data_IF_573477182070
#
_entry.id   IF_573477182070
#
_cell.length_a   1.000
_cell.length_b   1.000
_cell.length_c   1.000
_cell.angle_alpha   90.00
_cell.angle_beta   90.00
_cell.angle_gamma   90.00
#
_symmetry.space_group_name_H-M   'P 1'
#
loop_
_entity.id
_entity.type
_entity.pdbx_description
1 polymer ?
#
# COMPACT_ATOMS: atom_id res chain seq x y z
N UNK A 1 -18.08 -21.37 1.44
CA UNK A 1 -17.23 -20.18 1.67
C UNK A 1 -15.73 -20.92 1.84
N UNK A 2 -14.76 -19.48 1.57
CA UNK A 2 -13.19 -20.13 1.86
C UNK A 2 -13.04 -19.04 2.74
N UNK A 3 -14.00 -18.01 3.57
CA UNK A 3 -13.70 -17.68 4.72
C UNK A 3 -13.34 -18.51 6.09
N UNK A 4 -12.66 -18.15 6.86
CA UNK A 4 -12.88 -18.35 8.59
C UNK A 4 -12.90 -17.50 9.40
N UNK A 5 -13.95 -17.86 9.78
CA UNK A 5 -14.64 -16.62 11.09
C UNK A 5 -14.22 -16.76 12.08
N UNK A 6 -13.01 -17.77 12.28
CA UNK A 6 -12.23 -17.94 13.87
C UNK A 6 -11.32 -17.30 13.41
N UNK A 7 -10.29 -17.13 12.41
CA UNK A 7 -8.92 -16.13 12.24
C UNK A 7 -10.03 -14.89 12.08
N UNK A 8 -9.00 -14.52 12.94
CA UNK A 8 -9.47 -12.72 13.13
C UNK A 8 -8.14 -11.97 12.29
N UNK A 9 -7.42 -12.66 11.75
CA UNK A 9 -6.08 -11.71 10.94
C UNK A 9 -6.58 -11.75 9.52
N UNK A 10 -6.08 -11.35 8.47
CA UNK A 10 -5.89 -11.05 7.27
C UNK A 10 -6.30 -12.57 6.60
N UNK A 11 -5.29 -13.71 7.37
CA UNK A 11 -5.08 -15.30 7.34
C UNK A 11 -6.80 -15.94 6.98
N UNK A 12 -7.61 -15.07 7.41
CA UNK A 12 -8.69 -15.50 7.43
C UNK A 12 -8.85 -15.61 6.05
N UNK A 13 -8.51 -15.29 5.23
CA UNK A 13 -9.12 -15.65 3.95
C UNK A 13 -7.71 -16.20 2.90
N UNK A 14 -6.95 -17.22 4.01
CA UNK A 14 -5.83 -17.76 3.50
C UNK A 14 -6.20 -18.55 2.12
N UNK A 15 -7.33 -19.33 2.07
CA UNK A 15 -7.79 -19.82 1.01
C UNK A 15 -8.05 -19.42 -0.35
N UNK A 16 -7.52 -17.97 -0.23
CA UNK A 16 -7.67 -16.76 -1.12
C UNK A 16 -6.43 -16.65 -2.11
N UNK A 17 -5.51 -17.16 -1.33
CA UNK A 17 -3.61 -17.31 -1.32
C UNK A 17 -3.60 -18.27 -1.55
N UNK A 18 -1.91 -17.95 -2.24
CA UNK A 18 -1.51 -18.70 -3.05
C UNK A 18 -0.81 -19.56 -1.72
N UNK A 19 -0.88 -20.37 -0.39
CA UNK A 19 -0.15 -20.40 0.55
C UNK A 19 -0.15 -22.01 0.66
N UNK A 20 0.67 -22.77 0.75
CA UNK A 20 0.44 -24.10 0.60
C UNK A 20 0.78 -24.92 2.02
N UNK A 21 1.09 -23.92 2.99
CA UNK A 21 1.31 -24.71 4.30
C UNK A 21 0.63 -23.58 5.85
N UNK A 22 0.39 -24.10 7.08
CA UNK A 22 0.62 -23.53 7.78
C UNK A 22 1.62 -22.35 8.25
N UNK A 23 2.65 -22.37 7.98
CA UNK A 23 3.91 -21.44 8.20
C UNK A 23 3.32 -19.93 8.72
N UNK A 24 1.75 -19.25 7.89
CA UNK A 24 1.64 -18.35 8.33
C UNK A 24 1.16 -18.01 10.28
N UNK A 25 1.23 -19.42 10.55
CA UNK A 25 0.70 -19.00 11.89
C UNK A 25 1.70 -18.40 13.32
N UNK A 26 2.94 -18.67 12.29
CA UNK A 26 4.69 -18.41 13.10
C UNK A 26 4.58 -16.68 12.61
N UNK A 27 3.91 -16.17 11.56
CA UNK A 27 4.16 -14.90 11.00
C UNK A 27 3.06 -13.79 11.31
N UNK A 28 1.60 -14.07 11.98
CA UNK A 28 1.00 -13.12 11.48
C UNK A 28 0.96 -12.36 13.04
N UNK A 29 0.56 -11.44 13.33
CA UNK A 29 0.53 -10.27 14.59
C UNK A 29 -0.82 -9.96 14.59
N UNK A 30 -1.97 -10.18 13.86
CA UNK A 30 -3.36 -10.05 14.13
C UNK A 30 -3.53 -8.94 13.24
N UNK A 31 -3.15 -8.93 12.28
CA UNK A 31 -2.70 -7.82 11.23
C UNK A 31 -4.16 -8.00 10.39
N UNK A 32 -5.28 -7.34 9.97
CA UNK A 32 -6.41 -7.26 8.92
C UNK A 32 -7.46 -6.58 9.87
N UNK A 33 -8.43 -6.54 9.43
CA UNK A 33 -9.90 -6.85 9.68
C UNK A 33 -9.97 -5.89 10.53
N UNK A 34 -9.22 -4.42 9.84
CA UNK A 34 -9.37 -2.95 10.26
C UNK A 34 -10.65 -2.40 10.03
N UNK A 35 -11.04 -1.56 11.05
CA UNK A 35 -12.59 -0.67 11.38
C UNK A 35 -13.14 0.30 9.89
N UNK A 36 -14.02 0.11 9.77
CA UNK A 36 -14.62 0.89 9.30
C UNK A 36 -15.55 2.17 9.70
N UNK A 37 -14.74 3.42 9.64
CA UNK A 37 -15.57 4.28 10.65
C UNK A 37 -16.30 5.51 9.91
N UNK A 38 -17.29 6.10 9.97
CA UNK A 38 -17.97 7.32 8.82
C UNK A 38 -17.31 8.80 9.69
N UNK A 39 -16.97 9.32 8.51
CA UNK A 39 -16.56 10.70 8.44
C UNK A 39 -17.14 11.80 8.87
N UNK A 40 -18.46 11.13 7.32
CA UNK A 40 -19.59 12.35 7.30
C UNK A 40 -20.70 11.44 6.64
N UNK A 41 -21.70 12.08 6.10
CA UNK A 41 -22.81 11.53 5.48
C UNK A 41 -22.45 10.87 3.78
N UNK A 42 -21.32 11.16 3.39
CA UNK A 42 -20.56 10.50 2.47
C UNK A 42 -19.41 9.58 1.87
N UNK A 43 -18.70 10.34 3.43
CA UNK A 43 -18.16 9.30 3.36
C UNK A 43 -17.64 8.10 4.42
N UNK A 44 -16.78 6.81 4.05
CA UNK A 44 -16.54 5.93 4.74
C UNK A 44 -15.16 6.20 5.11
N UNK A 45 -14.23 5.97 6.07
CA UNK A 45 -12.89 5.57 6.27
C UNK A 45 -12.42 4.32 6.55
N UNK A 46 -11.44 3.53 5.56
CA UNK A 46 -11.03 2.58 5.93
C UNK A 46 -9.74 2.27 6.88
N UNK A 47 -9.66 2.19 8.50
CA UNK A 47 -8.68 2.68 8.97
C UNK A 47 -7.67 1.82 8.65
N UNK A 48 -6.73 1.74 7.77
CA UNK A 48 -6.02 0.37 7.33
C UNK A 48 -4.75 0.70 7.73
N UNK A 49 -4.31 1.95 8.57
CA UNK A 49 -2.90 2.05 9.32
C UNK A 49 -3.83 1.60 10.92
N UNK A 50 -4.53 0.90 11.41
CA UNK A 50 -4.82 -0.09 12.41
C UNK A 50 -4.06 -1.45 12.38
N UNK A 51 -3.07 -1.61 12.21
CA UNK A 51 -2.07 -2.56 12.14
C UNK A 51 -0.96 -2.22 12.56
N UNK A 52 0.27 -3.46 13.53
CA UNK A 52 1.29 -3.81 13.87
C UNK A 52 2.10 -2.94 13.77
N UNK A 53 2.18 -2.01 12.39
CA UNK A 53 3.13 -1.39 12.14
C UNK A 53 2.91 -0.48 11.85
N UNK A 54 1.41 -0.16 11.43
CA UNK A 54 0.99 1.39 11.64
C UNK A 54 0.64 2.08 10.10
N UNK A 55 0.65 1.09 9.13
CA UNK A 55 0.60 1.00 7.90
C UNK A 55 -0.46 0.00 7.07
N UNK A 56 -0.89 0.18 6.03
CA UNK A 56 -1.44 -0.98 5.26
C UNK A 56 -0.44 -1.95 4.85
N UNK A 57 0.78 -1.77 4.37
CA UNK A 57 2.00 -2.30 4.03
C UNK A 57 2.00 -3.78 5.21
N UNK A 58 1.70 -3.54 6.27
CA UNK A 58 1.50 -5.21 7.31
C UNK A 58 0.68 -6.10 5.95
N UNK A 59 -0.71 -5.81 5.30
CA UNK A 59 -0.85 -6.62 4.75
C UNK A 59 -0.25 -7.41 3.87
N UNK A 60 0.53 -6.92 2.87
CA UNK A 60 1.82 -7.38 1.76
C UNK A 60 2.37 -7.96 2.67
N UNK A 61 3.62 -7.45 3.24
CA UNK A 61 4.13 -7.59 4.51
C UNK A 61 3.42 -8.90 5.19
N UNK A 62 3.20 -9.27 5.79
CA UNK A 62 2.52 -10.70 6.61
C UNK A 62 2.16 -11.71 5.45
N UNK A 63 1.95 -11.78 4.10
CA UNK A 63 2.06 -12.45 3.44
C UNK A 63 2.89 -13.09 2.72
N UNK A 64 3.69 -12.05 2.25
CA UNK A 64 5.35 -12.30 1.87
C UNK A 64 6.05 -13.18 2.82
N UNK A 65 6.37 -12.80 4.08
CA UNK A 65 6.83 -13.19 4.87
C UNK A 65 6.85 -14.79 5.73
N UNK A 66 5.12 -14.73 5.31
CA UNK A 66 4.60 -16.15 5.64
C UNK A 66 4.92 -17.15 4.37
N UNK A 67 5.18 -17.23 3.13
CA UNK A 67 5.61 -17.51 1.95
C UNK A 67 7.19 -18.01 1.93
N UNK A 68 7.82 -16.78 2.54
CA UNK A 68 9.08 -16.98 2.79
C UNK A 68 9.22 -17.95 3.49
N UNK A 69 8.75 -18.08 4.37
CA UNK A 69 8.95 -18.72 5.75
C UNK A 69 8.41 -20.69 5.65
N UNK A 70 7.39 -20.39 4.33
CA UNK A 70 6.76 -21.50 4.28
C UNK A 70 8.06 -22.51 2.86
N UNK A 71 8.44 -21.75 2.31
CA UNK A 71 10.04 -22.02 1.58
C UNK A 71 10.86 -22.44 1.97
N UNK A 72 11.35 -21.86 3.10
CA UNK A 72 12.44 -22.37 3.75
C UNK A 72 13.83 -21.14 3.68
N UNK A 73 13.22 -19.95 3.78
CA UNK A 73 13.45 -19.36 3.24
C UNK A 73 14.23 -17.91 4.82
N UNK A 74 15.45 -18.13 5.08
CA UNK A 74 16.05 -17.36 6.41
C UNK A 74 16.16 -16.46 6.63
N UNK A 75 16.90 -15.85 5.38
CA UNK A 75 17.43 -14.45 5.26
C UNK A 75 16.54 -13.73 4.10
N UNK A 76 16.39 -12.30 4.34
CA UNK A 76 15.87 -11.80 3.21
C UNK A 76 16.49 -10.39 3.13
N UNK A 77 16.28 -9.65 2.02
CA UNK A 77 16.89 -8.03 1.42
C UNK A 77 15.44 -7.54 0.85
N UNK A 78 15.93 -5.74 1.12
CA UNK A 78 14.67 -5.09 0.92
C UNK A 78 15.32 -4.13 0.74
N UNK A 79 15.36 -2.84 0.40
CA UNK A 79 15.43 -1.48 -0.52
C UNK A 79 14.66 -0.43 -0.15
N UNK A 80 13.27 -0.30 0.78
CA UNK A 80 12.43 0.86 1.34
C UNK A 80 12.76 1.29 2.34
N UNK A 81 12.78 2.65 2.96
CA UNK A 81 13.12 3.35 3.81
C UNK A 81 11.86 3.58 4.78
N UNK A 82 10.77 3.59 3.41
CA UNK A 82 9.34 3.71 3.95
C UNK A 82 8.65 2.93 4.75
N UNK A 83 6.82 2.91 4.88
CA UNK A 83 6.26 1.91 5.17
C UNK A 83 6.83 0.57 4.86
N UNK A 84 7.10 0.03 3.59
CA UNK A 84 7.07 -1.33 3.25
C UNK A 84 8.40 -1.98 3.94
N UNK A 85 9.40 -1.40 4.00
CA UNK A 85 10.47 -2.03 4.79
C UNK A 85 10.54 -1.87 6.08
N UNK A 86 9.91 -1.32 6.82
CA UNK A 86 9.32 -1.01 7.52
C UNK A 86 8.55 -2.22 8.30
N UNK A 87 7.13 -2.66 7.76
CA UNK A 87 6.90 -3.64 7.66
C UNK A 87 7.53 -5.12 7.39
N UNK A 88 8.25 -5.14 6.56
CA UNK A 88 9.29 -6.22 6.09
C UNK A 88 9.55 -6.19 7.21
N UNK A 89 10.71 -6.11 8.12
CA UNK A 89 11.52 -5.63 8.81
C UNK A 89 10.91 -6.56 10.28
N UNK A 90 9.76 -5.78 10.50
CA UNK A 90 8.95 -6.37 11.51
C UNK A 90 8.38 -7.54 11.62
N UNK A 91 7.81 -8.19 10.11
CA UNK A 91 7.39 -9.97 10.09
C UNK A 91 8.42 -10.62 9.70
N UNK A 92 9.61 -10.01 9.66
CA UNK A 92 10.79 -10.93 9.95
C UNK A 92 11.29 -11.16 11.13
N UNK A 93 11.23 -10.06 11.74
CA UNK A 93 11.44 -10.01 13.49
C UNK A 93 10.51 -11.39 13.85
N UNK A 94 9.11 -11.25 13.85
CA UNK A 94 8.26 -12.32 14.22
C UNK A 94 8.16 -13.55 13.69
N UNK A 95 8.85 -13.65 12.39
CA UNK A 95 8.69 -14.87 12.25
C UNK A 95 10.56 -15.79 12.24
N UNK A 96 11.44 -14.65 13.08
CA UNK A 96 12.94 -15.52 12.79
C UNK A 96 13.48 -15.69 11.76
N UNK A 97 13.52 -14.48 10.72
CA UNK A 97 14.42 -14.37 9.72
C UNK A 97 14.81 -13.20 9.47
N UNK A 98 16.32 -13.37 9.29
CA UNK A 98 17.04 -12.38 8.81
C UNK A 98 16.56 -11.15 7.99
N UNK A 99 16.86 -9.86 8.22
CA UNK A 99 16.45 -9.23 7.26
C UNK A 99 17.11 -8.32 7.48
N UNK A 100 17.76 -7.62 6.62
CA UNK A 100 18.58 -6.57 5.73
C UNK A 100 17.75 -5.57 5.26
N UNK A 101 17.60 -4.35 5.57
CA UNK A 101 17.04 -3.13 4.71
C UNK A 101 18.44 -2.19 4.20
N UNK A 102 18.09 -2.16 3.06
CA UNK A 102 19.55 -1.02 2.39
C UNK A 102 18.48 0.27 2.30
N UNK A 103 19.21 1.72 2.74
CA UNK A 103 18.29 2.79 2.70
C UNK A 103 19.26 3.53 2.57
N UNK A 104 18.78 5.07 1.52
CA UNK A 104 19.82 6.05 0.97
C UNK A 104 20.27 6.94 1.75
N UNK A 105 21.57 7.38 1.32
CA UNK A 105 21.69 8.47 2.58
C UNK A 105 20.88 9.35 2.26
N UNK A 106 20.55 10.57 3.76
CA UNK A 106 19.78 11.36 3.88
C UNK A 106 18.35 10.33 4.68
N UNK A 107 18.25 9.32 4.80
CA UNK A 107 17.01 8.80 5.35
C UNK A 107 17.01 9.35 6.81
N UNK A 108 16.04 9.39 7.23
CA UNK A 108 15.49 10.08 9.07
C UNK A 108 16.43 8.83 9.70
N UNK A 109 16.60 9.45 10.87
CA UNK A 109 17.34 8.67 12.06
C UNK A 109 15.88 8.06 12.35
N UNK A 110 15.13 8.56 12.48
CA UNK A 110 13.64 7.93 13.46
C UNK A 110 13.44 6.69 12.01
N UNK A 111 13.34 6.69 11.25
CA UNK A 111 13.04 5.64 10.37
C UNK A 111 14.33 4.51 10.47
N UNK A 112 15.58 4.96 10.04
CA UNK A 112 16.37 3.99 10.44
C UNK A 112 16.44 3.07 11.99
N UNK A 113 16.46 4.10 13.03
CA UNK A 113 16.41 3.22 13.94
C UNK A 113 14.62 2.83 14.46
N UNK A 114 13.67 2.50 13.86
CA UNK A 114 12.48 1.87 13.58
C UNK A 114 12.80 0.72 12.99
N UNK A 115 13.62 0.49 12.05
CA UNK A 115 14.33 -0.64 11.13
C UNK A 115 14.87 -1.72 11.87
N UNK A 116 15.80 -0.55 12.81
CA UNK A 116 16.80 -1.68 13.95
C UNK A 116 16.27 -2.31 14.87
N UNK A 117 15.15 -0.86 15.21
CA UNK A 117 14.44 -1.81 16.74
C UNK A 117 13.62 -3.24 16.26
N UNK A 118 13.54 -3.67 15.13
CA UNK A 118 13.30 -4.94 14.89
C UNK A 118 14.06 -5.94 14.70
N UNK A 119 15.34 -5.58 15.17
CA UNK A 119 16.39 -6.74 15.03
C UNK A 119 17.17 -6.80 13.30
N UNK A 120 17.01 -5.74 12.30
CA UNK A 120 17.32 -5.98 11.06
C UNK A 120 18.41 -4.84 11.23
N UNK A 121 19.28 -5.36 10.01
CA UNK A 121 20.32 -4.82 9.62
C UNK A 121 19.55 -3.67 8.64
N UNK A 122 20.42 -2.76 9.17
CA UNK A 122 20.09 -1.28 8.24
C UNK A 122 21.37 -0.51 7.67
N UNK A 123 21.20 -0.61 6.08
CA UNK A 123 22.45 -0.32 5.62
C UNK A 123 22.81 0.31 4.82
N UNK A 124 22.97 1.70 5.28
CA UNK A 124 22.88 3.16 4.47
C UNK A 124 23.72 3.06 3.38
N UNK A 125 23.32 3.34 2.55
CA UNK A 125 24.07 3.81 1.28
C UNK A 125 24.53 5.26 1.11
N UNK A 126 25.55 5.43 0.12
CA UNK A 126 26.00 7.06 0.04
C UNK A 126 25.34 7.08 -1.59
N UNK A 127 24.89 8.09 -1.99
CA UNK A 127 23.87 8.28 -2.77
C UNK A 127 22.62 8.43 -3.04
N UNK A 128 22.08 8.20 -4.56
CA UNK A 128 20.67 8.50 -4.05
C UNK A 128 19.72 7.04 -3.89
N UNK A 129 18.81 7.31 -4.48
CA UNK A 129 17.51 6.02 -4.23
C UNK A 129 17.75 4.85 -5.10
N UNK A 130 18.07 5.41 -6.32
CA UNK A 130 18.14 4.44 -7.27
C UNK A 130 19.70 3.55 -7.32
N UNK A 131 20.64 4.35 -6.79
CA UNK A 131 21.87 3.56 -6.19
C UNK A 131 21.61 2.76 -5.13
N UNK A 132 21.11 3.08 -4.53
CA UNK A 132 20.79 1.98 -3.18
C UNK A 132 20.04 0.70 -3.62
N UNK A 133 19.35 0.98 -4.53
CA UNK A 133 18.13 -0.42 -5.12
C UNK A 133 19.13 -1.19 -5.60
N UNK A 134 20.77 -1.00 -6.43
CA UNK A 134 21.03 -0.95 -7.30
C UNK A 134 21.77 -2.27 -6.49
N UNK A 135 22.94 -1.56 -5.23
CA UNK A 135 23.46 -2.17 -4.48
C UNK A 135 22.65 -3.34 -3.70
N UNK A 136 21.43 -3.40 -3.69
CA UNK A 136 20.89 -3.84 -3.00
C UNK A 136 20.56 -5.32 -4.13
N UNK A 137 19.93 -4.97 -5.39
CA UNK A 137 19.82 -6.15 -6.28
C UNK A 137 21.80 -6.48 -6.52
N UNK A 138 22.37 -6.24 -6.71
CA UNK A 138 23.72 -6.57 -6.58
C UNK A 138 24.09 -7.70 -5.47
N UNK A 139 23.30 -7.23 -4.17
CA UNK A 139 24.17 -8.34 -3.18
C UNK A 139 22.83 -9.72 -3.53
N UNK A 140 21.67 -9.14 -3.89
CA UNK A 140 20.55 -10.15 -4.09
C UNK A 140 21.16 -11.64 -5.51
N UNK A 141 21.63 -11.11 -6.73
CA UNK A 141 22.31 -11.38 -7.66
C UNK A 141 24.02 -12.36 -6.89
N UNK A 142 24.58 -11.86 -6.22
CA UNK A 142 25.81 -12.00 -5.93
C UNK A 142 25.72 -13.28 -4.99
N UNK A 143 24.66 -12.96 -4.06
CA UNK A 143 24.67 -14.07 -3.03
C UNK A 143 23.41 -15.26 -3.19
N UNK A 144 22.72 -14.66 -4.02
CA UNK A 144 21.55 -15.56 -3.83
C UNK A 144 20.51 -15.25 -2.88
N UNK A 145 20.48 -14.04 -2.07
CA UNK A 145 19.40 -13.85 -0.87
C UNK A 145 18.81 -13.42 -1.49
N UNK A 146 17.10 -14.19 -0.96
CA UNK A 146 15.84 -13.63 -1.22
C UNK A 146 15.21 -11.90 -1.22
N UNK A 147 15.17 -11.78 -2.36
CA UNK A 147 14.34 -9.94 -2.28
C UNK A 147 13.04 -10.02 -2.54
N UNK A 148 12.62 -9.48 -0.97
CA UNK A 148 11.15 -9.20 -0.21
C UNK A 148 11.11 -8.15 -1.17
N UNK A 149 11.10 -7.86 -2.07
CA UNK A 149 10.41 -6.42 -2.67
C UNK A 149 9.22 -6.14 -2.72
N UNK A 150 8.31 -5.75 -2.36
CA UNK A 150 6.97 -5.49 -2.22
C UNK A 150 6.64 -4.78 -3.58
N UNK A 151 7.11 -4.51 -4.82
CA UNK A 151 6.71 -4.21 -5.79
C UNK A 151 6.90 -5.58 -6.48
N UNK A 152 7.42 -6.29 -6.88
CA UNK A 152 7.62 -7.16 -7.70
C UNK A 152 6.74 -8.61 -7.31
N UNK A 153 7.20 -8.77 -6.19
CA UNK A 153 6.52 -9.98 -5.36
C UNK A 153 4.99 -10.47 -5.38
N UNK A 154 4.44 -11.34 -6.17
CA UNK A 154 3.61 -11.48 -6.07
C UNK A 154 2.36 -11.81 -4.86
N UNK A 155 3.06 -12.58 -3.95
CA UNK A 155 2.35 -12.72 -2.26
C UNK A 155 2.34 -11.23 -1.64
N UNK A 156 2.86 -10.47 -1.56
CA UNK A 156 2.87 -9.40 -1.19
C UNK A 156 1.48 -9.14 -1.83
N UNK A 157 0.77 -8.43 -3.07
CA UNK A 157 -0.29 -8.83 -3.86
C UNK A 157 -1.64 -9.37 -3.36
N UNK A 158 -0.92 -10.83 -2.78
CA UNK A 158 -1.91 -11.82 -2.28
C UNK A 158 -2.92 -10.74 -0.67
N UNK A 159 -1.56 -10.35 -0.31
CA UNK A 159 -2.01 -9.45 0.77
C UNK A 159 -2.64 -8.15 1.09
N UNK A 160 -2.61 -7.25 0.14
CA UNK A 160 -3.10 -6.13 -0.11
C UNK A 160 -4.89 -6.34 -1.08
N UNK A 161 -4.55 -7.66 -1.75
CA UNK A 161 -6.51 -8.26 -1.99
C UNK A 161 -7.08 -8.37 -0.60
N UNK A 162 -6.64 -8.41 0.37
CA UNK A 162 -7.48 -8.79 1.40
C UNK A 162 -8.08 -7.18 1.79
N UNK A 163 -7.81 -6.06 1.62
CA UNK A 163 -8.69 -5.13 1.35
C UNK A 163 -9.80 -5.10 1.20
N UNK A 164 -10.11 -5.22 0.17
CA UNK A 164 -11.44 -5.57 -0.65
C UNK A 164 -12.36 -6.61 0.27
N UNK A 165 -11.34 -8.27 0.37
CA UNK A 165 -12.14 -9.01 0.84
C UNK A 165 -12.83 -8.51 2.30
N UNK A 166 -12.19 -7.86 3.21
CA UNK A 166 -12.49 -7.20 4.16
C UNK A 166 -13.57 -6.21 4.40
N UNK A 167 -13.50 -5.32 3.49
CA UNK A 167 -14.25 -4.71 3.15
C UNK A 167 -15.86 -4.66 2.64
N UNK A 168 -15.74 -5.50 1.67
CA UNK A 168 -16.99 -6.51 1.26
C UNK A 168 -17.57 -7.04 2.54
N UNK A 169 -16.85 -8.35 3.41
CA UNK A 169 -16.95 -8.62 4.63
C UNK A 169 -17.78 -8.11 5.72
N UNK A 170 -17.21 -6.86 5.92
CA UNK A 170 -17.91 -6.01 6.76
C UNK A 170 -19.04 -5.27 6.42
N UNK A 171 -19.17 -5.12 4.92
CA UNK A 171 -20.50 -4.10 4.77
C UNK A 171 -21.41 -4.66 3.95
N UNK A 172 -21.12 -5.39 3.65
CA UNK A 172 -22.13 -6.94 2.84
C UNK A 172 -22.01 -6.56 1.44
N UNK A 173 -21.21 -5.52 0.77
CA UNK A 173 -21.07 -4.54 -0.03
C UNK A 173 -20.20 -4.12 -0.66
N UNK A 174 -19.65 -3.38 -1.71
CA UNK A 174 -18.78 -2.66 -2.12
C UNK A 174 -19.08 -1.36 -2.16
N UNK A 175 -18.84 -0.20 -1.48
CA UNK A 175 -19.16 0.97 -1.83
C UNK A 175 -19.11 1.94 -2.94
N UNK A 176 -19.79 2.32 -3.42
CA UNK A 176 -19.92 3.00 -4.93
C UNK A 176 -18.80 3.49 -5.55
N UNK A 177 -17.74 4.20 -4.46
CA UNK A 177 -16.75 4.47 -5.01
C UNK A 177 -15.79 4.30 -4.22
N UNK A 178 -14.20 4.18 -4.64
CA UNK A 178 -12.94 3.57 -3.64
C UNK A 178 -12.02 4.86 -3.80
N UNK A 179 -11.28 5.91 -2.91
CA UNK A 179 -10.40 6.36 -2.90
C UNK A 179 -9.30 6.06 -3.19
N UNK A 180 -8.04 5.65 -3.99
CA UNK A 180 -6.67 4.38 -3.91
C UNK A 180 -5.60 5.46 -3.97
N UNK A 181 -4.84 5.64 -3.12
CA UNK A 181 -3.28 6.21 -3.83
C UNK A 181 -2.35 5.65 -4.41
N UNK A 182 -2.06 5.90 -5.43
CA UNK A 182 -0.99 5.07 -6.29
C UNK A 182 0.59 5.85 -6.18
N UNK A 183 1.61 5.15 -6.01
CA UNK A 183 2.43 5.32 -6.16
C UNK A 183 3.32 3.80 -7.09
N UNK A 184 3.56 2.94 -6.01
CA UNK A 184 4.12 1.53 -7.02
C UNK A 184 2.58 0.93 -7.46
N UNK A 185 1.65 1.30 -6.85
CA UNK A 185 0.50 0.34 -7.02
C UNK A 185 0.14 -0.82 -6.52
N UNK A 186 0.98 -0.71 -5.38
CA UNK A 186 0.73 -1.72 -4.68
C UNK A 186 -1.09 -2.12 -3.54
N UNK A 187 -1.11 -1.41 -3.18
CA UNK A 187 -3.02 -1.54 -2.96
C UNK A 187 -3.44 -1.44 -4.06
N UNK A 188 -3.77 -0.59 -5.01
CA UNK A 188 -4.37 -0.33 -6.33
C UNK A 188 -4.61 -1.49 -6.64
N UNK A 189 -3.21 -2.47 -7.42
CA UNK A 189 -3.12 -3.23 -8.18
C UNK A 189 -4.10 -4.93 -7.39
N UNK A 190 -3.82 -4.71 -5.94
CA UNK A 190 -4.28 -5.84 -4.96
C UNK A 190 -5.74 -5.29 -4.48
N UNK A 191 -6.16 -4.21 -4.36
CA UNK A 191 -7.91 -4.07 -5.28
C UNK A 191 -8.42 -4.60 -5.79
N UNK A 192 -7.86 -4.16 -7.34
CA UNK A 192 -8.48 -4.77 -9.01
C UNK A 192 -8.30 -5.74 -8.67
N UNK A 193 -7.42 -6.83 -8.11
CA UNK A 193 -7.22 -8.45 -8.41
C UNK A 193 -8.13 -8.44 -7.75
N UNK A 194 -9.02 -7.95 -6.33
CA UNK A 194 -9.72 -9.24 -5.19
C UNK A 194 -11.24 -8.80 -6.34
N UNK A 195 -11.38 -7.44 -6.70
CA UNK A 195 -12.56 -6.96 -7.29
C UNK A 195 -13.09 -7.70 -8.22
N UNK A 196 -11.70 -8.25 -9.04
CA UNK A 196 -11.83 -9.00 -10.72
C UNK A 196 -12.55 -10.26 -10.05
N UNK A 197 -11.81 -10.98 -9.17
CA UNK A 197 -12.16 -12.27 -8.61
C UNK A 197 -13.89 -11.88 -7.45
N UNK A 198 -14.35 -11.42 -7.01
CA UNK A 198 -15.26 -10.85 -6.52
C UNK A 198 -16.42 -11.27 -7.62
N UNK A 199 -16.26 -10.58 -8.57
CA UNK A 199 -16.92 -10.23 -9.97
C UNK A 199 -16.92 -11.84 -10.96
N UNK A 200 -15.35 -12.17 -10.84
CA UNK A 200 -15.36 -13.37 -12.19
C UNK A 200 -16.22 -14.54 -11.25
N UNK A 201 -16.25 -14.18 -9.69
CA UNK A 201 -16.83 -15.42 -8.42
C UNK A 201 -18.48 -15.04 -8.52
N UNK A 202 -19.38 -14.54 -8.71
CA UNK A 202 -20.68 -13.60 -9.17
C UNK A 202 -20.41 -13.46 -7.65
N UNK A 203 -20.33 -13.27 -6.95
CA UNK A 203 -20.49 -12.34 -6.06
C UNK A 203 -20.89 -10.64 -6.17
N UNK A 204 -19.84 -10.02 -6.86
CA UNK A 204 -20.67 -8.97 -6.81
C UNK A 204 -20.79 -8.46 -8.67
N UNK A 205 -21.82 -7.82 -8.83
CA UNK A 205 -22.16 -7.66 -10.01
C UNK A 205 -21.82 -6.20 -11.18
N UNK A 206 -20.93 -5.20 -10.50
CA UNK A 206 -20.57 -4.35 -10.86
C UNK A 206 -19.03 -4.02 -10.03
N UNK A 207 -18.36 -3.77 -10.76
CA UNK A 207 -17.24 -2.64 -10.61
C UNK A 207 -17.57 -1.56 -9.73
N UNK A 208 -16.72 -1.09 -9.03
CA UNK A 208 -17.24 0.53 -8.17
C UNK A 208 -16.57 1.63 -9.02
N UNK A 209 -16.67 2.70 -9.09
CA UNK A 209 -16.06 3.67 -9.39
C UNK A 209 -14.75 4.06 -8.86
N UNK A 210 -13.49 3.47 -9.36
CA UNK A 210 -12.35 3.48 -8.68
C UNK A 210 -11.36 5.19 -8.66
N UNK A 211 -11.21 5.79 -7.50
CA UNK A 211 -11.04 7.34 -8.00
C UNK A 211 -9.71 6.58 -7.13
N UNK A 212 -8.70 7.21 -8.04
CA UNK A 212 -6.74 7.00 -8.54
C UNK A 212 -6.04 8.43 -7.91
N UNK A 213 -5.62 8.55 -6.80
CA UNK A 213 -4.98 9.64 -6.29
C UNK A 213 -3.23 10.09 -6.87
N UNK A 214 -2.49 10.85 -7.53
CA UNK A 214 -1.70 10.77 -7.20
C UNK A 214 -1.13 12.40 -7.18
N UNK A 215 0.19 12.84 -6.41
CA UNK A 215 0.27 14.02 -6.45
C UNK A 215 0.84 14.72 -7.41
N UNK A 216 -0.33 16.00 -7.13
CA UNK A 216 0.19 16.89 -8.14
C UNK A 216 1.63 17.50 -8.73
N UNK A 217 2.85 17.03 -7.66
CA UNK A 217 4.01 17.35 -7.91
C UNK A 217 5.00 15.70 -8.30
N UNK A 218 4.36 14.73 -8.78
CA UNK A 218 4.52 13.52 -9.56
C UNK A 218 3.44 12.52 -9.61
N UNK A 219 3.13 12.67 -11.10
CA UNK A 219 1.96 11.84 -11.81
C UNK A 219 2.21 11.74 -13.02
N UNK A 220 2.96 10.62 -12.83
CA UNK A 220 3.48 9.86 -14.27
C UNK A 220 2.10 8.81 -14.79
N UNK A 221 1.23 8.45 -14.01
CA UNK A 221 0.01 7.43 -14.14
C UNK A 221 -1.00 8.76 -14.98
N UNK A 222 -0.79 9.72 -14.13
CA UNK A 222 -2.54 10.90 -14.54
C UNK A 222 -1.88 10.86 -15.90
N UNK A 223 -0.92 12.00 -16.12
CA UNK A 223 -0.24 12.02 -17.29
C UNK A 223 -0.42 11.10 -18.79
N UNK A 224 -0.20 10.06 -17.91
CA UNK A 224 -0.23 8.90 -19.19
C UNK A 224 -1.40 8.26 -19.48
N UNK A 225 -2.44 8.68 -18.16
CA UNK A 225 -4.11 7.84 -18.84
C UNK A 225 -4.78 9.27 -19.34
N UNK A 226 -3.96 10.61 -19.10
CA UNK A 226 -4.72 11.62 -20.01
C UNK A 226 -4.00 11.57 -21.32
N UNK A 227 -3.17 11.02 -21.88
CA UNK A 227 -2.43 11.05 -23.16
C UNK A 227 -2.95 9.51 -24.02
N UNK A 228 -3.56 8.63 -23.18
CA UNK A 228 -4.02 7.45 -23.74
C UNK A 228 -2.60 6.12 -23.93
N UNK A 229 -1.49 6.78 -23.27
CA UNK A 229 -0.45 6.09 -23.42
C UNK A 229 -0.18 4.86 -22.69
N UNK A 230 0.42 3.78 -23.33
CA UNK A 230 0.36 2.10 -22.38
C UNK A 230 1.42 2.18 -21.07
N UNK A 231 2.32 3.00 -21.50
CA UNK A 231 3.35 3.24 -20.70
C UNK A 231 3.59 4.58 -19.84
N UNK A 232 4.04 4.99 -18.90
CA UNK A 232 4.39 6.44 -18.41
C UNK A 232 5.89 6.94 -18.54
N UNK A 233 5.60 7.99 -19.41
CA UNK A 233 6.73 8.93 -19.20
C UNK A 233 7.75 9.06 -17.73
N UNK A 234 8.83 8.56 -17.57
CA UNK A 234 9.34 9.37 -16.19
C UNK A 234 9.69 10.03 -16.14
N UNK A 235 9.28 11.22 -14.67
CA UNK A 235 8.93 12.38 -14.64
C UNK A 235 9.53 12.42 -13.38
N UNK A 236 10.44 13.57 -13.03
CA UNK A 236 11.23 13.78 -11.97
C UNK A 236 10.45 14.70 -10.96
N UNK A 237 9.84 13.89 -9.86
CA UNK A 237 9.50 14.60 -8.72
C UNK A 237 9.99 16.01 -8.21
N UNK A 238 8.81 16.40 -8.58
CA UNK A 238 9.43 18.07 -7.53
C UNK A 238 9.10 17.84 -6.37
N UNK A 239 8.90 18.78 -5.33
CA UNK A 239 9.19 18.60 -3.87
C UNK A 239 7.67 18.16 -3.28
N UNK A 240 7.23 17.20 -2.51
CA UNK A 240 5.58 16.73 -1.99
C UNK A 240 5.85 16.06 -1.16
N UNK A 241 5.33 17.04 0.11
CA UNK A 241 4.79 16.02 1.33
C UNK A 241 4.01 14.50 1.35
N UNK A 242 3.59 14.72 0.35
CA UNK A 242 3.37 13.29 -0.14
C UNK A 242 4.51 12.40 0.16
N UNK A 243 5.64 11.93 0.55
CA UNK A 243 6.53 11.20 0.07
C UNK A 243 6.31 9.33 -0.25
N UNK A 244 5.12 9.09 0.32
CA UNK A 244 4.72 7.61 -0.13
C UNK A 244 4.47 7.16 -1.15
N UNK A 245 3.96 8.43 -2.62
CA UNK A 245 3.84 8.29 -3.44
C UNK A 245 4.17 9.15 -4.69
N UNK A 246 5.32 9.69 -3.91
CA UNK A 246 6.20 10.43 -4.90
C UNK A 246 7.39 9.52 -5.31
N UNK A 247 6.84 8.68 -6.64
CA UNK A 247 7.21 7.42 -7.41
C UNK A 247 7.18 7.70 -9.00
N UNK A 248 8.04 8.82 -9.20
CA UNK A 248 8.53 8.87 -10.91
C UNK A 248 8.40 8.00 -12.05
N UNK A 249 9.30 6.89 -11.89
CA UNK A 249 9.01 5.44 -12.50
C UNK A 249 8.33 4.59 -11.59
N UNK A 250 7.21 4.58 -12.25
CA UNK A 250 6.27 3.30 -11.38
C UNK A 250 6.81 1.89 -11.90
N UNK A 251 7.15 1.09 -11.62
CA UNK A 251 7.50 -0.28 -12.31
C UNK A 251 6.82 -1.08 -12.61
N UNK A 252 5.23 -0.63 -11.98
CA UNK A 252 4.04 -2.19 -12.73
C UNK A 252 3.68 -0.87 -13.71
N UNK A 253 3.77 0.47 -14.09
CA UNK A 253 3.28 1.50 -14.49
C UNK A 253 2.66 1.22 -15.83
N UNK A 254 2.56 0.32 -16.73
CA UNK A 254 2.27 -0.89 -17.74
C UNK A 254 0.65 -1.04 -17.26
N UNK A 255 0.73 -1.88 -16.37
CA UNK A 255 0.16 -3.21 -15.66
C UNK A 255 -1.04 -2.07 -15.01
N UNK A 256 -0.57 -1.04 -14.64
CA UNK A 256 -1.39 -0.01 -13.64
C UNK A 256 -2.58 0.35 -14.86
N UNK A 257 -1.43 1.50 -16.13
CA UNK A 257 -2.73 1.92 -17.12
C UNK A 257 -3.63 1.12 -17.49
N UNK A 258 -3.20 -0.65 -17.69
CA UNK A 258 -3.83 -1.23 -18.46
C UNK A 258 -5.63 -1.81 -18.27
N UNK A 259 -5.37 -1.61 -16.69
CA UNK A 259 -6.00 -2.06 -15.71
C UNK A 259 -7.09 -0.89 -15.23
N UNK A 260 -7.07 0.67 -15.64
CA UNK A 260 -7.03 1.56 -15.03
C UNK A 260 -8.43 1.99 -16.20
N UNK A 261 -7.68 1.23 -17.44
CA UNK A 261 -8.64 1.39 -18.53
C UNK A 261 -9.60 0.79 -18.78
N UNK A 262 -9.01 -1.01 -18.25
CA UNK A 262 -10.23 -1.87 -18.23
C UNK A 262 -10.98 -1.40 -17.38
N UNK A 263 -11.51 -0.94 -16.16
CA UNK A 263 -12.21 -0.56 -15.95
C UNK A 263 -12.57 1.02 -15.34
N UNK A 264 -11.85 1.67 -16.03
CA UNK A 264 -12.65 2.77 -15.81
C UNK A 264 -12.57 3.95 -15.01
N UNK A 265 -10.99 3.78 -14.43
CA UNK A 265 -10.53 4.51 -13.49
C UNK A 265 -10.20 5.84 -13.86
N UNK A 266 -10.33 6.85 -12.80
CA UNK A 266 -10.45 8.26 -12.59
C UNK A 266 -9.14 8.05 -11.89
N UNK A 267 -8.39 9.18 -12.65
CA UNK A 267 -6.91 10.01 -12.00
C UNK A 267 -7.15 11.17 -11.48
N UNK A 268 -7.14 11.32 -10.03
CA UNK A 268 -7.17 12.79 -9.77
C UNK A 268 -5.80 13.22 -8.88
N UNK A 269 -5.37 14.61 -8.95
CA UNK A 269 -4.58 15.26 -8.48
C UNK A 269 -4.56 15.41 -6.60
N UNK A 270 -3.89 15.07 -6.20
CA UNK A 270 -4.37 15.98 -5.06
C UNK A 270 -2.84 16.72 -4.80
N UNK A 271 -3.89 18.11 -4.56
CA UNK A 271 -3.25 19.48 -4.61
C UNK A 271 -2.22 19.43 -3.48
N UNK A 272 -1.29 19.92 -3.72
CA UNK A 272 0.01 20.14 -2.99
C UNK A 272 -0.46 20.90 -1.75
N UNK A 273 -0.68 22.42 -1.98
CA UNK A 273 -1.02 23.23 -1.48
C UNK A 273 -2.77 23.24 -0.15
N UNK A 274 -2.97 21.67 -0.75
CA UNK A 274 -4.38 21.51 0.31
C UNK A 274 -4.05 20.14 1.12
N UNK A 275 -3.18 19.63 1.16
CA UNK A 275 -2.33 17.80 2.04
C UNK A 275 -2.66 18.74 3.28
N UNK A 276 -2.00 19.80 3.84
CA UNK A 276 -1.99 19.89 5.24
C UNK A 276 -3.33 20.49 5.74
N UNK A 277 -4.16 21.01 5.13
CA UNK A 277 -5.63 21.58 5.37
C UNK A 277 -6.40 20.34 5.18
N UNK A 278 -5.91 19.40 4.56
CA UNK A 278 -6.87 18.32 4.88
C UNK A 278 -6.49 17.39 6.07
N UNK A 279 -5.05 17.22 6.35
CA UNK A 279 -4.56 16.43 7.51
C UNK A 279 -5.05 17.57 8.56
N UNK A 280 -5.12 18.61 8.90
CA UNK A 280 -5.86 19.30 9.67
C UNK A 280 -7.04 18.58 10.12
N UNK A 281 -8.24 19.20 8.74
CA UNK A 281 -9.57 18.44 9.05
C UNK A 281 -9.66 17.00 9.29
N UNK A 282 -9.06 16.70 8.85
CA UNK A 282 -9.19 14.73 9.79
C UNK A 282 -8.74 15.11 11.17
N UNK A 283 -7.52 15.53 11.14
CA UNK A 283 -7.10 15.26 12.66
C UNK A 283 -8.49 16.13 13.88
N UNK A 284 -9.16 17.55 13.28
CA UNK A 284 -10.01 17.89 13.81
C UNK A 284 -11.66 17.10 14.48
N UNK A 285 -11.36 15.81 13.72
CA UNK A 285 -12.42 14.55 13.36
C UNK A 285 -11.80 13.52 14.24
N UNK A 286 -10.63 13.75 14.80
CA UNK A 286 -10.03 12.46 15.65
C UNK A 286 -9.25 11.42 14.77
N UNK A 287 -8.75 11.74 13.47
CA UNK A 287 -8.05 10.87 12.47
C UNK A 287 -6.80 11.84 12.20
N UNK A 288 -5.86 11.60 13.01
CA UNK A 288 -4.40 11.81 12.79
C UNK A 288 -3.07 10.99 11.64
N UNK A 289 -3.66 11.05 10.72
CA UNK A 289 -2.80 10.47 9.40
C UNK A 289 -1.35 10.94 8.64
N UNK A 290 -0.64 10.48 8.17
CA UNK A 290 0.43 10.55 7.79
C UNK A 290 0.06 11.25 6.47
N UNK A 291 1.30 12.39 5.89
CA UNK A 291 0.80 13.27 4.85
C UNK A 291 0.40 12.69 3.81
N UNK A 292 0.67 11.65 3.45
CA UNK A 292 0.73 11.19 2.09
C UNK A 292 -1.16 10.46 2.26
N UNK A 293 -1.64 9.88 3.72
CA UNK A 293 -2.93 9.82 3.91
C UNK A 293 -4.13 10.75 3.55
N UNK A 294 -3.50 11.86 3.93
CA UNK A 294 -4.09 13.34 4.40
C UNK A 294 -4.15 13.93 2.48
N UNK A 295 -3.25 13.02 1.80
CA UNK A 295 -3.28 13.79 0.33
C UNK A 295 -4.67 12.62 -0.36
N UNK A 296 -5.13 11.96 0.30
CA UNK A 296 -6.02 11.26 -0.40
C UNK A 296 -7.36 11.42 0.26
N UNK A 297 -7.22 12.60 0.79
CA UNK A 297 -8.55 13.34 1.57
C UNK A 297 -8.53 14.62 0.59
N UNK A 298 -7.46 15.24 0.41
CA UNK A 298 -7.67 16.30 -0.45
C UNK A 298 -7.64 15.73 -2.10
N UNK A 299 -7.34 14.38 -2.67
CA UNK A 299 -7.95 14.54 -3.67
C UNK A 299 -9.48 14.15 -3.69
N UNK A 300 -10.20 13.43 -2.94
CA UNK A 300 -11.17 13.10 -3.32
C UNK A 300 -12.30 14.80 -2.73
N UNK A 301 -12.11 15.52 -1.83
CA UNK A 301 -12.23 17.06 -2.17
C UNK A 301 -12.12 17.44 -3.53
N UNK A 302 -11.29 17.56 -3.81
CA UNK A 302 -10.87 17.96 -5.46
C UNK A 302 -11.83 17.28 -6.59
N UNK A 303 -11.93 16.22 -6.51
CA UNK A 303 -13.05 14.89 -7.30
C UNK A 303 -14.19 15.70 -7.19
N UNK A 304 -14.52 15.85 -5.67
CA UNK A 304 -16.04 16.40 -5.06
C UNK A 304 -16.11 18.13 -5.78
N UNK A 305 -15.14 18.55 -5.96
CA UNK A 305 -15.14 20.01 -6.12
C UNK A 305 -15.00 20.33 -7.82
N UNK A 306 -14.83 19.11 -8.61
CA UNK A 306 -14.83 18.72 -10.18
C UNK A 306 -16.32 18.04 -10.81
N UNK A 307 -17.00 17.47 -10.02
CA UNK A 307 -17.68 16.68 -10.35
C UNK A 307 -19.30 16.24 -9.85
N UNK A 308 -19.20 17.09 -8.30
CA UNK A 308 -20.53 17.57 -7.48
C UNK A 308 -20.32 16.46 -6.91
N UNK A 309 -21.67 16.16 -5.99
CA UNK A 309 -21.72 15.56 -4.74
C UNK A 309 -20.93 13.78 -5.09
N UNK A 310 -20.33 13.31 -4.05
CA UNK A 310 -19.64 12.16 -4.46
C UNK A 310 -20.18 10.84 -3.45
N UNK A 311 -21.27 11.10 -3.44
CA UNK A 311 -21.83 9.80 -1.90
C UNK A 311 -21.69 8.52 -2.37
N UNK A 312 -21.50 7.65 -0.88
CA UNK A 312 -21.04 6.27 -0.87
C UNK A 312 -19.54 6.09 -1.42
N UNK A 313 -18.51 6.79 -0.49
CA UNK A 313 -17.07 6.95 -1.04
C UNK A 313 -16.57 5.88 0.25
N UNK A 314 -15.80 5.11 0.44
CA UNK A 314 -14.60 4.70 0.78
C UNK A 314 -13.14 5.58 0.81
N UNK A 315 -12.57 6.00 1.54
CA UNK A 315 -11.51 6.76 1.81
C UNK A 315 -10.23 6.01 2.54
N UNK A 316 -9.10 5.41 1.87
CA UNK A 316 -8.24 4.81 2.63
C UNK A 316 -7.49 5.37 3.22
N UNK A 317 -7.59 5.11 4.76
CA UNK A 317 -6.62 5.89 5.80
C UNK A 317 -5.21 4.86 5.67
N UNK A 318 -3.90 5.26 5.22
CA UNK A 318 -3.46 4.23 4.93
C UNK A 318 -2.24 4.10 5.33
N UNK A 319 -1.37 5.01 6.73
CA UNK A 319 -0.53 5.13 7.57
C UNK A 319 -0.71 6.25 8.48
N UNK A 320 -0.38 5.90 10.15
CA UNK A 320 -0.75 6.78 11.27
C UNK A 320 -0.17 7.98 11.30
N UNK A 321 -0.25 8.90 11.50
CA UNK A 321 0.59 10.10 11.92
C UNK A 321 1.36 10.52 12.56
N UNK A 322 1.31 9.37 13.86
CA UNK A 322 2.54 9.44 14.89
C UNK A 322 3.60 8.35 14.45
N UNK A 323 3.61 8.26 13.67
CA UNK A 323 5.06 7.37 12.77
C UNK A 323 5.63 8.38 11.90
N UNK A 324 5.08 9.65 11.84
CA UNK A 324 5.50 10.34 11.03
C UNK A 324 6.61 10.66 12.05
N UNK A 325 7.55 11.63 10.90
CA UNK A 325 8.65 12.28 11.30
C UNK A 325 8.23 14.04 11.94
N UNK A 326 7.28 14.75 10.88
CA UNK A 326 6.56 15.70 10.86
C UNK A 326 5.28 15.66 10.99
#
# INVERSE_FOLDING_TARGET
SGVDPHEWSLFRYRKFMALEDESWRAVTMGEGMTPVVRLDEDVLLKMDYFMPTLSFKDRGAAVLIAHCKSIGVNQVVQDSSGNAGNAVAAYCAKAGIACEIFVPEGTSPKKIDMIRAHGAVCTVVPGSRDHCADVCRAKVEQEGVYYANHVYNPFFYEGTKTYIYEVFEQLGRIPANLVIPVGNGTLFLGAIYALEHLQNSGVIDHFPQIIALQSQNCDPLLRAAAQGAAEPAPVTPTPTIAEGIAIGKPMRGEEILRLAKKHGVRFVHAPEDKILEARAALARKGVYCEHTTAANYAAYLEYRRLNGPTPDTLLTMCGAGLKSDH
#
